data_IF_647826853086
#
_entry.id   IF_647826853086
#
_cell.length_a   1.000
_cell.length_b   1.000
_cell.length_c   1.000
_cell.angle_alpha   90.00
_cell.angle_beta   90.00
_cell.angle_gamma   90.00
#
_symmetry.space_group_name_H-M   'P 1'
#
loop_
_entity.id
_entity.type
_entity.pdbx_description
1 polymer ?
#
# COMPACT_ATOMS: atom_id res chain seq x y z
N UNK A 1 23.33 22.26 -18.92
CA UNK A 1 23.31 24.18 -18.45
C UNK A 1 23.12 24.37 -19.77
N UNK A 2 22.42 24.74 -20.71
CA UNK A 2 22.23 25.17 -22.27
C UNK A 2 21.58 26.78 -21.77
N UNK A 3 22.39 27.87 -22.52
CA UNK A 3 21.96 29.00 -22.63
C UNK A 3 21.78 29.25 -23.97
N UNK A 4 20.39 29.41 -24.19
CA UNK A 4 19.81 30.18 -25.29
C UNK A 4 19.76 31.44 -25.48
N UNK A 5 20.24 31.89 -26.44
CA UNK A 5 20.53 33.47 -26.57
C UNK A 5 19.36 33.54 -27.27
N UNK A 6 18.51 35.12 -27.26
CA UNK A 6 17.73 35.80 -28.29
C UNK A 6 17.60 36.97 -28.94
N UNK A 7 18.10 37.38 -29.95
CA UNK A 7 18.35 38.25 -30.71
C UNK A 7 16.94 39.50 -30.76
N UNK A 8 17.41 40.89 -30.39
CA UNK A 8 15.94 41.44 -30.42
C UNK A 8 16.84 42.84 -31.28
N UNK A 9 17.18 43.40 -32.16
CA UNK A 9 17.46 44.45 -33.13
C UNK A 9 18.25 45.08 -32.28
N UNK A 10 18.17 46.56 -32.49
CA UNK A 10 19.23 47.27 -32.07
C UNK A 10 19.88 47.95 -31.02
N UNK A 11 20.03 46.88 -29.76
CA UNK A 11 20.23 47.42 -28.73
C UNK A 11 20.25 45.92 -28.18
N UNK A 12 21.59 45.04 -28.93
CA UNK A 12 22.29 44.36 -28.15
C UNK A 12 21.92 43.07 -27.19
N UNK A 13 22.71 42.21 -27.03
CA UNK A 13 22.58 41.04 -26.45
C UNK A 13 21.87 41.35 -24.58
N UNK A 14 20.67 41.58 -24.41
CA UNK A 14 20.30 41.39 -22.78
C UNK A 14 20.40 40.36 -22.36
N UNK A 15 20.66 40.08 -21.07
CA UNK A 15 20.73 38.56 -20.25
C UNK A 15 19.29 39.05 -19.64
N UNK A 16 18.15 38.77 -19.83
CA UNK A 16 17.14 38.45 -19.18
C UNK A 16 17.55 37.39 -17.77
N UNK A 17 17.53 37.45 -16.70
CA UNK A 17 17.28 36.51 -15.28
C UNK A 17 15.84 36.25 -15.43
N UNK A 18 15.44 35.96 -16.12
CA UNK A 18 13.80 35.13 -15.74
C UNK A 18 14.70 34.32 -14.19
N UNK A 19 13.89 34.60 -13.14
CA UNK A 19 13.81 33.87 -12.23
C UNK A 19 13.06 32.83 -12.34
N UNK A 20 13.69 31.80 -13.32
CA UNK A 20 12.36 30.39 -13.17
C UNK A 20 12.80 29.69 -11.67
N UNK A 21 11.93 30.28 -10.66
CA UNK A 21 11.85 29.34 -9.74
C UNK A 21 11.06 28.27 -9.68
N UNK A 22 11.90 26.86 -9.96
CA UNK A 22 10.98 25.86 -10.34
C UNK A 22 10.06 26.25 -8.87
N UNK A 23 8.72 25.27 -9.61
CA UNK A 23 7.76 25.08 -8.61
C UNK A 23 8.33 24.19 -7.42
N UNK A 24 7.92 24.46 -6.57
CA UNK A 24 8.48 23.85 -4.83
C UNK A 24 8.54 23.03 -4.99
N UNK A 25 9.71 22.16 -5.37
CA UNK A 25 8.93 20.81 -5.07
C UNK A 25 9.12 20.30 -3.51
N UNK A 26 7.82 19.93 -3.03
CA UNK A 26 7.42 19.01 -1.93
C UNK A 26 8.46 18.25 -1.45
N UNK A 27 9.56 18.44 -0.68
CA UNK A 27 10.56 17.74 -0.45
C UNK A 27 10.08 16.72 0.51
N UNK A 28 9.08 15.68 0.74
CA UNK A 28 8.55 15.05 1.23
C UNK A 28 10.02 13.86 2.18
N UNK A 29 10.24 14.40 3.69
CA UNK A 29 11.12 14.16 4.48
C UNK A 29 11.18 12.22 5.14
N UNK A 30 10.44 12.09 4.51
CA UNK A 30 10.15 10.39 4.48
C UNK A 30 10.83 9.69 3.25
N UNK A 31 11.68 8.26 3.71
CA UNK A 31 11.87 7.69 2.68
C UNK A 31 11.30 6.76 2.67
N UNK A 32 10.68 6.60 1.44
CA UNK A 32 9.91 5.24 0.94
C UNK A 32 11.15 4.10 0.57
N UNK A 33 10.32 3.00 0.73
CA UNK A 33 10.90 1.94 0.56
C UNK A 33 9.57 0.53 0.03
N UNK A 34 9.87 0.17 -1.53
CA UNK A 34 8.72 -1.10 -1.71
C UNK A 34 10.13 -1.86 -1.92
N UNK A 35 9.28 -3.13 -1.11
CA UNK A 35 9.71 -4.68 -1.12
C UNK A 35 8.92 -5.74 -1.98
N UNK A 36 9.21 -6.10 -3.00
CA UNK A 36 8.81 -7.06 -3.62
C UNK A 36 8.53 -8.38 -2.68
N UNK A 37 7.63 -8.87 -2.50
CA UNK A 37 7.70 -10.08 -1.78
C UNK A 37 7.38 -11.36 -3.22
N UNK A 38 7.47 -12.45 -3.18
CA UNK A 38 7.02 -13.90 -3.94
C UNK A 38 6.27 -14.35 -3.12
N UNK A 39 5.08 -15.03 -3.82
CA UNK A 39 4.70 -16.61 -3.25
C UNK A 39 5.45 -17.62 -3.37
N UNK A 40 4.91 -18.26 -2.08
CA UNK A 40 5.51 -19.71 -1.85
C UNK A 40 4.98 -20.57 -3.36
N UNK A 41 5.80 -21.37 -3.45
CA UNK A 41 5.73 -22.49 -4.38
C UNK A 41 4.30 -23.56 -4.14
N UNK A 42 3.30 -23.18 -3.05
CA UNK A 42 2.06 -23.87 -2.63
C UNK A 42 0.81 -22.54 -2.49
N UNK A 43 1.83 -21.54 -2.33
CA UNK A 43 0.74 -20.61 -2.69
C UNK A 43 0.28 -20.24 -3.81
N UNK A 44 1.67 -20.22 -4.74
CA UNK A 44 1.46 -19.60 -6.32
C UNK A 44 0.90 -20.74 -6.78
N UNK A 45 1.32 -22.55 -6.18
CA UNK A 45 0.22 -23.24 -7.37
C UNK A 45 -1.65 -23.34 -7.24
N UNK A 46 -1.65 -22.92 -5.78
CA UNK A 46 -2.89 -22.31 -5.55
C UNK A 46 -3.65 -21.24 -6.00
N UNK A 47 -2.70 -20.25 -6.38
CA UNK A 47 -3.24 -18.94 -7.08
C UNK A 47 -3.59 -18.93 -8.11
N UNK A 48 -2.86 -19.95 -8.90
CA UNK A 48 -2.49 -20.21 -10.55
C UNK A 48 -4.32 -21.29 -10.75
N UNK A 49 -4.10 -22.43 -10.31
CA UNK A 49 -5.76 -23.33 -10.47
C UNK A 49 -6.47 -22.46 -10.22
N UNK A 50 -7.02 -21.54 -8.74
CA UNK A 50 -7.45 -20.52 -9.20
C UNK A 50 -7.99 -19.81 -10.11
N UNK A 51 -6.54 -19.57 -10.55
CA UNK A 51 -6.62 -18.12 -12.13
C UNK A 51 -7.22 -19.10 -13.14
N UNK A 52 -6.78 -20.00 -13.30
CA UNK A 52 -7.86 -20.56 -14.31
C UNK A 52 -8.75 -20.62 -14.50
N UNK A 53 -9.61 -21.20 -13.08
CA UNK A 53 -10.99 -21.00 -13.16
C UNK A 53 -11.68 -20.17 -13.51
N UNK A 54 -11.17 -19.41 -13.09
CA UNK A 54 -11.29 -17.27 -13.35
C UNK A 54 -11.58 -17.15 -14.70
N UNK A 55 -10.43 -17.21 -15.21
CA UNK A 55 -9.95 -16.90 -17.28
C UNK A 55 -11.39 -18.02 -17.42
N UNK A 56 -11.23 -19.46 -17.02
CA UNK A 56 -12.09 -20.43 -18.08
C UNK A 56 -13.66 -20.15 -18.03
N UNK A 57 -14.05 -19.49 -16.61
CA UNK A 57 -15.38 -19.07 -16.64
C UNK A 57 -15.27 -17.73 -17.64
N UNK A 58 -14.58 -16.86 -17.15
CA UNK A 58 -14.91 -15.23 -18.05
C UNK A 58 -14.42 -15.64 -19.63
N UNK A 59 -13.75 -16.63 -20.09
CA UNK A 59 -13.44 -16.99 -21.56
C UNK A 59 -14.62 -17.38 -22.24
N UNK A 60 -15.42 -18.51 -21.35
CA UNK A 60 -16.43 -18.91 -21.99
C UNK A 60 -17.57 -18.12 -22.14
N UNK A 61 -17.98 -17.10 -20.98
CA UNK A 61 -18.98 -16.68 -21.00
C UNK A 61 -18.61 -15.19 -22.24
N UNK A 62 -17.38 -14.75 -22.77
CA UNK A 62 -16.81 -14.42 -23.74
C UNK A 62 -17.69 -14.71 -24.65
N UNK A 63 -17.96 -15.97 -25.02
CA UNK A 63 -17.91 -16.62 -26.90
C UNK A 63 -19.97 -16.58 -26.51
N UNK A 64 -20.68 -16.25 -25.49
CA UNK A 64 -21.68 -16.21 -25.79
C UNK A 64 -22.14 -14.43 -25.64
N UNK A 65 -21.26 -13.44 -24.75
CA UNK A 65 -21.48 -12.39 -24.63
C UNK A 65 -19.53 -11.33 -24.91
N UNK A 66 -19.36 -11.13 -26.33
CA UNK A 66 -18.11 -10.65 -26.40
C UNK A 66 -17.88 -9.32 -24.99
N UNK A 67 -18.71 -8.86 -24.89
CA UNK A 67 -18.32 -7.12 -23.89
C UNK A 67 -18.34 -7.85 -22.49
N UNK A 68 -18.65 -9.03 -22.04
CA UNK A 68 -18.71 -9.55 -20.91
C UNK A 68 -17.77 -9.03 -19.81
N UNK A 69 -18.22 -8.68 -19.03
CA UNK A 69 -17.20 -8.03 -17.64
C UNK A 69 -17.22 -8.35 -16.86
N UNK A 70 -16.47 -8.26 -15.80
CA UNK A 70 -16.37 -8.95 -14.27
C UNK A 70 -17.47 -8.35 -13.68
N UNK A 71 -18.44 -7.38 -13.58
CA UNK A 71 -19.61 -6.97 -13.23
C UNK A 71 -20.65 -8.16 -13.46
N UNK A 72 -20.49 -8.61 -14.45
CA UNK A 72 -21.54 -9.73 -14.75
C UNK A 72 -20.96 -10.83 -14.02
N UNK A 73 -20.06 -11.19 -14.03
CA UNK A 73 -19.48 -12.39 -12.85
C UNK A 73 -20.57 -12.13 -11.41
N UNK A 74 -20.15 -11.33 -11.06
CA UNK A 74 -21.12 -10.68 -9.65
C UNK A 74 -22.48 -11.10 -10.40
N UNK A 75 -22.84 -10.34 -10.91
CA UNK A 75 -24.47 -10.22 -11.23
C UNK A 75 -25.10 -11.92 -10.76
N UNK A 76 -24.30 -12.46 -11.57
CA UNK A 76 -24.45 -14.27 -11.87
C UNK A 76 -24.21 -15.14 -10.58
N UNK A 77 -23.46 -14.56 -9.54
CA UNK A 77 -23.46 -15.46 -8.92
C UNK A 77 -24.28 -16.16 -7.77
N UNK A 78 -25.27 -15.20 -7.45
CA UNK A 78 -27.10 -15.89 -7.04
C UNK A 78 -27.27 -17.13 -7.75
N UNK A 79 -27.51 -17.06 -9.34
CA UNK A 79 -28.56 -17.77 -9.95
C UNK A 79 -27.63 -19.22 -10.46
N UNK A 80 -26.40 -18.92 -11.00
CA UNK A 80 -25.29 -19.75 -11.84
C UNK A 80 -24.25 -20.41 -10.89
N UNK A 81 -24.25 -21.85 -10.56
CA UNK A 81 -23.21 -22.78 -10.10
C UNK A 81 -22.06 -22.45 -10.50
N UNK A 82 -22.04 -22.24 -11.88
CA UNK A 82 -20.09 -21.67 -12.24
C UNK A 82 -19.96 -20.79 -12.28
N UNK A 83 -20.73 -19.74 -11.85
CA UNK A 83 -20.31 -18.32 -10.92
C UNK A 83 -20.46 -17.88 -9.65
N UNK A 84 -21.05 -18.94 -8.91
CA UNK A 84 -20.14 -19.06 -7.67
C UNK A 84 -19.34 -19.85 -7.11
N UNK A 85 -18.99 -20.53 -8.28
CA UNK A 85 -17.22 -21.40 -8.38
C UNK A 85 -16.28 -20.39 -8.79
N UNK A 86 -16.23 -19.68 -9.69
CA UNK A 86 -15.55 -18.66 -10.21
C UNK A 86 -15.24 -17.48 -9.20
N UNK A 87 -16.15 -17.51 -8.51
CA UNK A 87 -16.44 -16.62 -7.96
C UNK A 87 -15.18 -16.38 -6.12
N UNK A 88 -15.71 -17.82 -5.48
CA UNK A 88 -15.34 -18.22 -4.62
C UNK A 88 -13.77 -18.78 -4.78
N UNK A 89 -13.45 -19.29 -6.18
CA UNK A 89 -11.81 -18.62 -6.66
C UNK A 89 -11.52 -17.48 -6.46
N UNK A 90 -11.79 -16.63 -7.41
CA UNK A 90 -11.46 -15.03 -7.21
C UNK A 90 -11.23 -14.49 -5.84
N UNK A 91 -12.07 -14.96 -4.78
CA UNK A 91 -11.69 -14.20 -3.63
C UNK A 91 -10.61 -14.91 -2.69
N UNK A 92 -10.08 -16.27 -3.11
CA UNK A 92 -9.34 -17.50 -2.77
C UNK A 92 -7.73 -16.44 -3.19
N UNK A 93 -8.25 -16.06 -4.79
CA UNK A 93 -6.72 -15.52 -5.03
C UNK A 93 -6.40 -14.28 -4.21
N UNK A 94 -7.46 -13.49 -3.93
CA UNK A 94 -6.93 -12.43 -3.17
C UNK A 94 -6.46 -12.26 -1.73
N UNK A 95 -7.32 -13.40 -1.22
CA UNK A 95 -6.91 -13.75 0.73
C UNK A 95 -5.13 -14.33 0.35
N UNK A 96 -5.11 -14.88 -0.80
CA UNK A 96 -3.20 -14.99 -1.00
C UNK A 96 -2.82 -13.65 -1.21
N UNK A 97 -2.95 -13.27 -2.31
CA UNK A 97 -2.35 -11.73 -2.68
C UNK A 97 -2.36 -10.95 -1.13
N UNK A 98 -3.35 -10.67 -0.40
CA UNK A 98 -3.40 -10.26 0.70
C UNK A 98 -2.55 -10.87 1.91
N UNK A 99 -2.57 -12.03 2.07
CA UNK A 99 -2.12 -12.31 3.17
C UNK A 99 -0.97 -13.45 3.58
N UNK A 100 0.05 -13.34 1.72
CA UNK A 100 1.10 -14.31 1.53
C UNK A 100 2.03 -14.48 2.71
N UNK A 101 2.61 -15.39 2.76
CA UNK A 101 3.55 -15.60 4.02
C UNK A 101 4.65 -14.66 4.03
N UNK A 102 5.20 -14.46 2.83
CA UNK A 102 6.47 -13.84 2.75
C UNK A 102 6.04 -12.37 3.23
N UNK A 103 4.86 -11.48 3.21
CA UNK A 103 4.31 -10.49 3.72
C UNK A 103 4.74 -10.37 5.58
N UNK A 104 4.58 -11.37 6.44
CA UNK A 104 4.31 -11.27 7.50
C UNK A 104 5.64 -11.98 8.00
N UNK A 105 6.31 -13.05 6.83
CA UNK A 105 8.49 -12.56 7.23
C UNK A 105 8.88 -11.31 7.20
N UNK A 106 8.78 -10.97 6.02
CA UNK A 106 9.20 -9.18 5.76
C UNK A 106 8.81 -8.05 6.72
N UNK A 107 7.48 -8.49 7.63
CA UNK A 107 7.03 -7.66 8.40
C UNK A 107 8.07 -8.34 9.82
N UNK A 108 8.15 -9.45 10.22
CA UNK A 108 9.23 -9.55 11.16
C UNK A 108 10.66 -9.34 11.07
N UNK A 109 11.18 -8.94 9.84
CA UNK A 109 12.72 -8.60 9.77
C UNK A 109 12.39 -7.38 10.34
N UNK A 110 11.58 -6.17 9.53
CA UNK A 110 11.33 -4.42 9.60
C UNK A 110 11.02 -4.33 11.01
N UNK A 111 10.48 -5.38 11.51
CA UNK A 111 10.30 -5.06 13.59
C UNK A 111 11.86 -5.05 14.10
N UNK A 112 12.42 -6.08 13.56
CA UNK A 112 13.76 -6.93 14.06
C UNK A 112 14.73 -5.45 13.75
N UNK A 113 14.46 -4.63 12.62
CA UNK A 113 15.28 -3.58 12.10
C UNK A 113 15.09 -2.42 13.20
N UNK A 114 13.92 -2.11 13.29
CA UNK A 114 13.40 -1.21 13.92
C UNK A 114 13.04 -1.09 15.31
N UNK A 115 13.83 -2.11 15.98
CA UNK A 115 13.51 -2.24 18.00
C UNK A 115 13.85 -0.95 18.66
N UNK A 116 12.63 -0.58 19.07
CA UNK A 116 12.73 0.67 20.42
C UNK A 116 12.35 2.17 19.38
N UNK A 117 11.92 1.80 18.11
CA UNK A 117 10.83 2.54 17.65
C UNK A 117 9.59 2.54 17.19
N UNK A 118 8.99 3.63 17.42
CA UNK A 118 7.47 3.33 17.29
C UNK A 118 7.26 2.99 16.11
N UNK A 119 6.34 1.72 15.75
CA UNK A 119 6.04 1.71 14.43
C UNK A 119 4.77 1.08 14.62
N UNK A 120 4.21 1.82 13.07
CA UNK A 120 2.57 1.98 12.63
C UNK A 120 2.57 0.96 11.43
N UNK A 121 1.69 -0.26 11.46
CA UNK A 121 0.74 -0.90 10.62
C UNK A 121 -0.54 -0.81 10.10
N UNK A 122 -0.13 -0.04 8.61
CA UNK A 122 -1.42 -0.14 7.93
C UNK A 122 -1.98 -1.50 7.10
N UNK A 123 -2.55 -2.62 7.51
CA UNK A 123 -3.39 -3.24 7.01
C UNK A 123 -4.39 -2.78 5.67
N UNK A 124 -4.61 -3.64 4.68
CA UNK A 124 -5.96 -3.82 4.01
C UNK A 124 -7.58 -4.54 4.69
N UNK A 125 -6.78 -4.86 5.57
CA UNK A 125 -8.03 -6.15 5.42
C UNK A 125 -7.91 -6.66 7.17
N UNK A 126 -9.27 -6.72 7.93
CA UNK A 126 -9.04 -7.36 9.04
C UNK A 126 -8.32 -8.47 9.44
N UNK A 127 -8.57 -9.14 8.62
CA UNK A 127 -7.71 -10.73 8.60
C UNK A 127 -6.37 -10.64 8.71
N UNK A 128 -5.83 -9.75 7.56
CA UNK A 128 -4.32 -9.46 8.04
C UNK A 128 -4.05 -8.83 8.91
N UNK A 129 -4.85 -7.69 9.42
CA UNK A 129 -4.58 -7.18 10.68
C UNK A 129 -4.19 -8.17 11.81
N UNK A 130 -5.32 -9.46 11.91
CA UNK A 130 -5.34 -10.32 12.95
C UNK A 130 -3.81 -11.48 12.80
N UNK A 131 -3.78 -11.46 11.19
CA UNK A 131 -2.69 -12.11 11.33
C UNK A 131 -1.55 -11.87 11.77
N UNK A 132 -1.28 -10.60 11.96
CA UNK A 132 -0.16 -9.69 12.21
C UNK A 132 -0.13 -10.20 13.94
N UNK A 133 -1.54 -9.65 14.68
CA UNK A 133 -1.65 -9.80 15.94
C UNK A 133 -1.26 -10.88 16.48
N UNK A 134 -1.75 -12.17 15.71
CA UNK A 134 -2.02 -13.40 16.32
C UNK A 134 -0.02 -13.91 16.47
N UNK A 135 0.26 -13.18 14.94
CA UNK A 135 1.65 -13.84 14.70
C UNK A 135 2.67 -12.92 15.49
N UNK A 136 2.65 -11.91 16.20
CA UNK A 136 3.85 -11.04 16.55
C UNK A 136 3.07 -10.63 18.13
N UNK A 137 1.79 -10.75 18.46
CA UNK A 137 1.03 -10.71 19.57
C UNK A 137 1.28 -9.13 19.85
N UNK A 138 1.00 -8.65 18.73
CA UNK A 138 0.92 -7.37 18.69
C UNK A 138 -1.01 -6.60 18.78
N UNK A 139 -0.72 -5.52 19.44
CA UNK A 139 -2.37 -4.87 19.64
C UNK A 139 -2.28 -4.32 18.45
N UNK A 140 -3.87 -4.90 18.12
CA UNK A 140 -4.41 -4.21 16.72
C UNK A 140 -5.70 -3.70 17.04
N UNK A 141 -6.33 -2.57 16.03
CA UNK A 141 -7.20 -1.85 16.09
C UNK A 141 -7.68 -2.60 14.89
N UNK A 142 -8.92 -2.79 14.65
CA UNK A 142 -9.73 -3.39 13.54
C UNK A 142 -10.93 -2.48 13.46
N UNK A 143 -12.04 -2.48 12.15
CA UNK A 143 -13.10 -1.50 11.84
C UNK A 143 -14.25 -1.60 12.61
N UNK A 144 -14.74 -2.77 13.32
CA UNK A 144 -15.35 -2.87 14.18
C UNK A 144 -14.78 -2.45 15.68
N UNK A 145 -13.46 -2.23 16.30
CA UNK A 145 -13.30 -2.13 17.31
C UNK A 145 -13.86 -0.45 18.55
N UNK A 146 -14.54 -0.76 19.05
CA UNK A 146 -15.20 0.22 20.09
C UNK A 146 -14.39 1.42 20.03
N UNK A 147 -14.97 2.37 20.16
CA UNK A 147 -14.33 4.20 20.33
C UNK A 147 -13.61 4.30 21.59
N UNK A 148 -14.24 3.58 22.50
CA UNK A 148 -13.52 3.36 23.66
C UNK A 148 -11.83 2.87 24.42
N UNK A 149 -12.18 1.47 22.92
CA UNK A 149 -11.26 0.76 23.33
C UNK A 149 -10.30 1.05 22.31
N UNK A 150 -10.28 1.67 20.79
CA UNK A 150 -9.54 2.46 19.73
C UNK A 150 -8.77 3.29 20.50
N UNK A 151 -9.22 4.41 21.57
CA UNK A 151 -8.68 4.98 22.02
C UNK A 151 -7.53 5.08 22.92
N UNK A 152 -7.72 3.88 24.13
CA UNK A 152 -6.84 3.72 25.15
C UNK A 152 -5.92 3.03 24.13
N UNK A 153 -5.77 2.26 22.79
CA UNK A 153 -4.93 1.39 22.05
C UNK A 153 -4.04 2.73 21.61
N UNK A 154 -4.53 4.06 21.24
CA UNK A 154 -4.05 4.51 20.52
C UNK A 154 -3.21 5.72 21.37
N UNK A 155 -3.93 6.01 22.93
CA UNK A 155 -3.19 6.65 23.77
C UNK A 155 -1.79 6.19 24.57
N UNK A 156 -2.08 4.65 24.63
CA UNK A 156 -1.46 3.33 25.10
C UNK A 156 0.17 3.57 23.78
N UNK A 157 0.02 3.31 22.80
CA UNK A 157 1.18 4.09 21.54
C UNK A 157 1.49 5.41 21.47
N UNK A 158 0.98 6.62 21.87
CA UNK A 158 1.03 7.64 22.04
C UNK A 158 2.18 8.35 23.28
N UNK A 159 1.79 7.26 24.29
CA UNK A 159 2.55 7.84 25.71
C UNK A 159 3.85 6.44 25.55
N UNK A 160 4.08 5.22 24.99
CA UNK A 160 5.18 4.54 24.43
C UNK A 160 4.65 2.85 24.88
N UNK A 161 3.34 2.77 26.14
CA UNK A 161 3.20 1.96 26.28
C UNK A 161 3.46 0.58 25.44
N UNK A 162 3.17 0.57 24.28
CA UNK A 162 3.24 -0.22 23.10
C UNK A 162 4.12 0.62 21.96
N UNK A 163 4.99 -0.46 21.64
CA UNK A 163 5.87 0.27 20.30
C UNK A 163 5.42 0.13 19.50
N UNK A 164 4.64 -0.86 18.79
CA UNK A 164 3.79 -1.66 17.93
C UNK A 164 2.11 -1.64 17.60
N UNK A 165 1.85 -0.74 16.70
CA UNK A 165 0.17 -0.49 16.26
C UNK A 165 -0.47 -0.97 15.20
N UNK A 166 -0.92 -2.46 15.08
CA UNK A 166 -1.53 -2.71 13.86
C UNK A 166 -2.98 -1.98 13.68
N UNK A 167 -3.32 -1.77 12.60
CA UNK A 167 -4.27 -1.22 11.98
C UNK A 167 -4.97 -1.37 10.48
N UNK A 168 -6.28 -1.61 10.43
CA UNK A 168 -6.90 -2.47 9.32
C UNK A 168 -7.65 -1.38 8.27
N UNK A 169 -7.67 -0.16 8.77
CA UNK A 169 -7.96 0.69 7.97
C UNK A 169 -7.12 1.92 8.77
N UNK A 170 -6.65 2.96 7.38
CA UNK A 170 -6.01 4.49 8.64
C UNK A 170 -7.47 4.95 8.84
N UNK A 171 -7.12 5.37 10.61
CA UNK A 171 -8.20 5.68 11.69
C UNK A 171 -9.00 6.81 10.85
N UNK A 172 -10.53 6.82 10.60
CA UNK A 172 -11.43 7.65 10.15
C UNK A 172 -11.24 9.50 10.08
N UNK A 173 -11.65 10.03 9.22
CA UNK A 173 -11.11 11.75 9.88
C UNK A 173 -12.03 11.36 11.00
N UNK A 174 -10.73 12.28 11.64
CA UNK A 174 -11.07 12.87 13.50
C UNK A 174 -10.19 12.10 13.94
N UNK A 175 -9.51 10.98 14.37
CA UNK A 175 -8.83 10.35 14.90
C UNK A 175 -7.52 11.00 14.72
N UNK A 176 -6.38 11.50 15.58
CA UNK A 176 -5.18 12.02 15.41
C UNK A 176 -4.16 11.03 15.74
N UNK A 177 -3.29 10.19 14.96
CA UNK A 177 -2.65 9.25 14.88
C UNK A 177 -1.26 9.45 15.72
N UNK A 178 -0.94 8.73 16.40
CA UNK A 178 0.22 9.49 17.50
C UNK A 178 1.59 9.19 16.53
N UNK A 179 2.33 10.39 16.80
CA UNK A 179 3.61 10.27 16.20
C UNK A 179 4.42 8.67 15.64
N UNK A 180 4.72 8.68 14.70
CA UNK A 180 5.59 7.49 14.51
C UNK A 180 6.84 7.57 13.70
N UNK A 181 7.66 6.44 13.72
CA UNK A 181 9.15 6.76 13.24
C UNK A 181 8.90 6.18 11.66
N UNK A 182 8.41 4.84 11.88
CA UNK A 182 8.23 3.51 10.92
C UNK A 182 6.72 3.28 10.72
N UNK A 183 6.41 3.24 9.20
CA UNK A 183 4.97 2.31 8.92
C UNK A 183 5.30 2.25 8.17
N UNK A 184 4.32 0.58 8.12
CA UNK A 184 4.17 -0.27 7.20
C UNK A 184 2.96 -0.51 6.40
N UNK A 185 2.98 -0.79 5.28
CA UNK A 185 1.84 -0.72 4.25
C UNK A 185 1.77 -2.39 4.01
N UNK A 186 1.50 -3.68 4.41
CA UNK A 186 1.08 -4.37 3.74
C UNK A 186 0.54 -4.95 2.70
N UNK A 187 0.56 -4.77 1.41
CA UNK A 187 0.12 -4.27 0.21
C UNK A 187 -1.59 -4.61 0.16
N UNK A 188 -2.54 -4.00 -0.77
CA UNK A 188 -3.96 -4.67 -1.15
C UNK A 188 -4.42 -3.61 -1.55
N UNK A 189 -5.84 -3.39 -1.55
CA UNK A 189 -6.59 -2.95 -2.69
C UNK A 189 -6.90 -1.21 -1.46
N UNK A 190 -6.59 0.28 -2.28
CA UNK A 190 -7.44 0.77 -1.53
C UNK A 190 -6.34 1.57 -0.43
N UNK A 191 -6.01 0.64 0.29
CA UNK A 191 -5.10 1.01 1.86
C UNK A 191 -3.90 1.75 1.42
N UNK A 192 -3.07 1.55 0.64
CA UNK A 192 -1.53 2.18 0.16
C UNK A 192 -1.91 4.05 -0.42
N UNK A 193 -3.40 3.96 -0.92
CA UNK A 193 -3.57 5.63 -1.20
C UNK A 193 -3.52 6.30 -0.30
N UNK A 194 -4.38 6.10 0.54
CA UNK A 194 -5.15 6.41 2.12
C UNK A 194 -4.20 6.39 2.94
N UNK A 195 -3.50 4.98 3.33
CA UNK A 195 -2.40 5.20 4.00
C UNK A 195 -0.88 6.22 3.92
N UNK A 196 -0.63 7.11 2.41
CA UNK A 196 0.03 7.69 1.87
C UNK A 196 -0.55 9.05 2.65
N UNK A 197 -1.47 9.83 1.88
CA UNK A 197 -1.97 11.18 2.46
C UNK A 197 -1.96 11.55 3.74
N UNK A 198 -2.62 10.18 4.96
CA UNK A 198 -2.83 10.40 5.88
C UNK A 198 -1.32 9.98 7.19
N UNK A 199 -0.30 8.96 6.38
CA UNK A 199 1.02 9.22 6.76
C UNK A 199 1.84 10.38 7.21
N UNK A 200 1.67 10.88 5.89
CA UNK A 200 2.55 12.36 6.11
C UNK A 200 1.94 13.13 7.00
N UNK A 201 0.59 12.98 7.58
CA UNK A 201 0.92 13.72 9.07
C UNK A 201 1.50 13.07 10.33
N UNK A 202 1.17 11.56 10.52
CA UNK A 202 1.62 10.75 11.14
C UNK A 202 3.03 10.43 11.47
N UNK A 203 3.69 10.31 10.33
CA UNK A 203 5.07 10.58 10.05
C UNK A 203 5.84 11.84 10.51
N UNK A 204 6.18 11.90 12.19
CA UNK A 204 6.85 13.25 11.86
C UNK A 204 8.62 13.08 12.08
N UNK A 205 9.45 14.53 11.49
CA UNK A 205 10.44 14.40 11.93
C UNK A 205 11.34 14.52 13.42
N UNK A 206 11.32 13.69 14.41
CA UNK A 206 11.49 13.75 15.47
C UNK A 206 13.29 13.10 16.11
N UNK A 207 13.89 14.23 15.91
CA UNK A 207 15.55 14.28 16.13
C UNK A 207 16.00 14.41 14.90
N UNK A 208 17.13 13.29 14.41
CA UNK A 208 17.79 13.34 13.13
C UNK A 208 17.58 12.25 12.53
N UNK A 209 16.70 11.68 12.67
CA UNK A 209 16.38 10.48 11.89
C UNK A 209 14.99 10.68 10.98
N UNK A 210 15.09 10.32 10.09
CA UNK A 210 13.70 10.28 8.99
C UNK A 210 13.31 9.11 8.86
N UNK A 211 11.88 9.70 8.77
CA UNK A 211 10.98 8.77 9.03
C UNK A 211 10.93 7.39 7.96
N UNK A 212 10.69 6.63 8.32
CA UNK A 212 10.56 5.67 6.80
C UNK A 212 9.25 4.72 6.42
N UNK A 213 8.67 4.50 5.38
CA UNK A 213 7.34 3.90 4.56
C UNK A 213 7.83 2.61 4.11
N UNK A 214 7.69 1.20 4.64
CA UNK A 214 7.32 0.51 3.67
C UNK A 214 6.20 -0.12 2.85
N UNK A 215 6.39 -0.25 2.04
CA UNK A 215 4.99 -0.51 1.31
C UNK A 215 5.58 -2.38 0.50
N UNK A 216 5.08 -3.21 1.29
CA UNK A 216 5.57 -4.42 0.93
C UNK A 216 4.39 -5.13 -0.19
N UNK A 217 4.87 -5.62 -1.38
CA UNK A 217 3.75 -5.90 -2.40
C UNK A 217 3.66 -7.00 -3.10
N UNK A 218 2.84 -8.26 -3.00
CA UNK A 218 3.08 -9.42 -3.86
C UNK A 218 3.61 -9.25 -5.60
N UNK A 219 4.39 -9.68 -5.90
CA UNK A 219 5.28 -10.06 -6.80
C UNK A 219 3.88 -10.83 -8.04
N UNK A 220 4.57 -10.73 -9.05
CA UNK A 220 3.33 -11.58 -10.48
C UNK A 220 2.15 -11.30 -10.39
N UNK A 221 1.37 -10.65 -9.44
CA UNK A 221 -0.23 -10.80 -9.13
C UNK A 221 -0.65 -9.60 -9.49
N UNK A 222 -2.08 -9.14 -8.92
CA UNK A 222 -2.88 -7.81 -9.46
C UNK A 222 -1.80 -6.72 -8.33
N UNK A 223 -1.12 -7.30 -7.37
CA UNK A 223 -1.00 -5.74 -6.50
C UNK A 223 0.34 -5.55 -7.07
N UNK A 224 1.01 -5.95 -8.07
CA UNK A 224 2.09 -5.43 -8.78
C UNK A 224 1.26 -4.43 -9.61
N UNK A 225 0.46 -4.85 -10.79
CA UNK A 225 -0.09 -4.18 -11.70
C UNK A 225 -1.19 -2.67 -11.08
N UNK A 226 -1.63 -3.08 -9.91
CA UNK A 226 -1.87 -2.38 -9.07
C UNK A 226 -1.37 -0.87 -8.04
N UNK A 227 -0.18 -1.73 -7.64
CA UNK A 227 1.21 -0.56 -7.45
C UNK A 227 1.69 0.26 -8.65
N UNK A 228 2.07 -0.27 -9.67
CA UNK A 228 2.67 0.19 -10.87
C UNK A 228 1.63 1.69 -11.77
N UNK A 229 0.19 1.37 -11.32
CA UNK A 229 -0.72 2.07 -11.78
C UNK A 229 -1.02 3.49 -10.73
N UNK A 230 -0.64 3.04 -9.66
CA UNK A 230 -0.74 4.15 -8.36
C UNK A 230 0.63 5.11 -8.73
N UNK A 231 1.31 4.60 -8.86
CA UNK A 231 3.34 4.90 -9.37
C UNK A 231 2.74 5.55 -10.49
N UNK A 232 1.92 5.86 -11.25
CA UNK A 232 1.42 6.82 -12.72
C UNK A 232 0.90 7.83 -12.22
N UNK A 233 -0.02 7.82 -11.16
CA UNK A 233 -0.73 9.04 -10.98
C UNK A 233 -1.00 10.38 -9.77
N UNK A 234 0.88 10.95 -10.66
CA UNK A 234 0.92 12.27 -9.70
C UNK A 234 1.66 12.11 -8.23
N UNK A 235 1.59 10.96 -7.75
CA UNK A 235 2.52 11.48 -6.16
C UNK A 235 3.63 10.91 -5.91
N UNK A 236 4.16 10.06 -7.06
CA UNK A 236 5.62 9.54 -7.23
C UNK A 236 6.53 9.35 -7.87
N UNK A 237 6.71 10.80 -8.36
CA UNK A 237 7.51 11.11 -9.70
C UNK A 237 8.77 11.64 -8.82
N UNK A 238 8.97 12.13 -7.48
CA UNK A 238 9.86 12.38 -7.15
C UNK A 238 10.40 11.59 -5.11
N UNK A 239 10.35 10.61 -5.47
CA UNK A 239 11.00 9.87 -4.19
C UNK A 239 12.29 8.76 -4.95
N UNK A 240 13.07 9.03 -4.26
CA UNK A 240 14.67 8.21 -4.66
C UNK A 240 14.49 6.37 -4.63
N UNK A 241 14.49 5.85 -6.10
CA UNK A 241 14.07 4.60 -6.05
C UNK A 241 15.59 3.62 -5.05
N UNK A 242 14.70 3.24 -4.25
CA UNK A 242 15.92 1.94 -4.10
C UNK A 242 15.16 0.43 -3.91
N UNK A 243 15.23 -0.41 -4.88
CA UNK A 243 14.98 -1.71 -4.03
C UNK A 243 16.71 -2.24 -3.39
N UNK A 244 16.01 -2.70 -2.71
CA UNK A 244 16.74 -3.85 -2.02
C UNK A 244 16.59 -5.16 -2.53
N UNK A 245 17.53 -4.99 -3.73
CA UNK A 245 17.51 -6.23 -4.29
C UNK A 245 18.72 -7.16 -3.50
#
# INVERSE_FOLDING_TARGET
MVCMWIWTGSSGWLPTICPFQPPEARHWPTTMLWIPVALSDCEQYTYDQCSRVVRRYIARRREEQPRYRWQGLCGETGAAPAARHAMKAYHLKEVIENRCQEKLRVLEDIFRLHVGQKTIVFTGSNEMAMAVSRRFWILTILSHTPKRQRLAALDGFADGTFQVLVADRVPDEGIDVPDAKVAVVPGGQGAARQARQRLGRVLRKSGTARAVLYEVVCENTKDVRRSRNRRRSDAFANVKRTVLG
#
